data_IF_839686030483
#
_entry.id   IF_839686030483
#
_cell.length_a   1.000
_cell.length_b   1.000
_cell.length_c   1.000
_cell.angle_alpha   90.00
_cell.angle_beta   90.00
_cell.angle_gamma   90.00
#
_symmetry.space_group_name_H-M   'P 1'
#
loop_
_entity.id
_entity.type
_entity.pdbx_description
1 polymer ?
#
# COMPACT_ATOMS: atom_id res chain seq x y z
N UNK A 1 -1.69 24.07 5.15
CA UNK A 1 -2.86 24.22 5.75
C UNK A 1 -2.15 24.22 7.15
N UNK A 2 -2.58 26.03 7.67
CA UNK A 2 -2.19 26.36 8.96
C UNK A 2 -3.27 26.03 9.72
N UNK A 3 -4.26 26.55 9.24
CA UNK A 3 -5.44 25.82 10.61
C UNK A 3 -6.86 26.37 9.62
N UNK A 4 -7.86 26.08 10.24
CA UNK A 4 -9.27 26.26 10.56
C UNK A 4 -9.56 27.12 10.87
N UNK A 5 -10.68 27.89 10.14
CA UNK A 5 -11.93 28.95 10.84
C UNK A 5 -13.08 29.12 10.85
N UNK A 6 -14.09 29.17 11.77
CA UNK A 6 -15.40 29.41 11.51
C UNK A 6 -16.10 29.13 13.31
N UNK A 7 -17.02 29.29 13.05
CA UNK A 7 -18.36 29.68 14.54
C UNK A 7 -18.78 28.32 14.36
N UNK A 8 -18.54 27.06 15.32
CA UNK A 8 -19.53 26.07 15.21
C UNK A 8 -18.81 24.68 14.22
N UNK A 9 -19.11 25.55 13.07
CA UNK A 9 -18.71 25.03 11.56
C UNK A 9 -17.21 25.80 10.77
N UNK A 10 -17.11 24.56 10.30
CA UNK A 10 -15.68 25.48 9.27
C UNK A 10 -16.38 26.35 8.40
N UNK A 11 -15.69 27.41 8.17
CA UNK A 11 -16.38 28.58 7.34
C UNK A 11 -14.58 29.00 5.87
N UNK A 12 -13.32 28.86 7.15
CA UNK A 12 -12.27 28.93 6.04
C UNK A 12 -11.06 27.91 6.08
N UNK A 13 -10.55 27.44 5.05
CA UNK A 13 -9.08 26.72 5.40
C UNK A 13 -8.34 27.84 5.02
N UNK A 14 -7.31 28.01 5.97
CA UNK A 14 -6.07 29.18 5.71
C UNK A 14 -4.97 28.07 5.69
N UNK A 15 -4.21 29.04 4.63
CA UNK A 15 -2.91 28.24 4.34
C UNK A 15 -2.05 29.00 4.27
N UNK A 16 -0.53 29.09 4.36
CA UNK A 16 0.50 30.14 4.06
C UNK A 16 -0.06 30.74 3.13
N UNK A 17 -0.42 30.84 2.12
CA UNK A 17 -0.50 31.63 0.78
C UNK A 17 -1.87 32.41 0.56
N UNK A 18 -2.71 32.19 1.19
CA UNK A 18 -4.25 32.04 1.28
C UNK A 18 -4.89 31.81 2.34
N UNK A 19 -5.96 32.40 1.75
CA UNK A 19 -7.65 31.61 2.99
C UNK A 19 -8.52 31.27 1.82
N UNK A 20 -9.25 30.37 2.20
CA UNK A 20 -10.40 29.63 0.93
C UNK A 20 -11.26 29.57 1.63
N UNK A 21 -12.50 30.28 1.35
CA UNK A 21 -13.95 29.68 1.82
C UNK A 21 -14.43 28.55 1.96
N UNK A 22 -15.00 27.51 2.94
CA UNK A 22 -15.44 26.78 2.42
C UNK A 22 -16.38 26.04 3.66
N UNK A 23 -16.96 25.26 3.26
CA UNK A 23 -18.50 24.44 4.22
C UNK A 23 -17.78 23.47 4.83
N UNK A 24 -16.87 22.92 3.86
CA UNK A 24 -16.53 21.39 4.63
C UNK A 24 -14.97 20.96 4.02
N UNK A 25 -13.72 20.31 4.64
CA UNK A 25 -13.03 19.89 4.65
C UNK A 25 -12.81 18.53 5.03
N UNK A 26 -12.14 18.01 3.54
CA UNK A 26 -11.69 16.57 3.88
C UNK A 26 -10.34 16.71 3.87
N UNK A 27 -9.72 15.79 4.84
CA UNK A 27 -8.27 15.58 5.15
C UNK A 27 -7.98 14.33 4.50
N UNK A 28 -7.16 13.97 3.70
CA UNK A 28 -6.85 13.02 3.38
C UNK A 28 -5.10 12.83 3.02
N UNK A 29 -4.59 12.93 4.24
CA UNK A 29 -3.05 13.18 4.18
C UNK A 29 -2.18 11.70 4.67
N UNK A 30 -2.66 11.28 4.26
CA UNK A 30 -1.84 9.38 4.31
C UNK A 30 -2.28 8.88 5.55
N UNK A 31 -1.62 8.11 6.07
CA UNK A 31 -1.81 7.24 7.61
C UNK A 31 -0.26 6.72 7.48
N UNK A 32 -0.07 6.87 8.80
CA UNK A 32 1.10 6.25 9.78
C UNK A 32 -0.17 5.01 10.77
N UNK A 33 1.31 4.21 11.05
CA UNK A 33 1.78 3.45 12.25
C UNK A 33 1.21 3.77 13.29
N UNK A 34 0.03 3.66 14.82
CA UNK A 34 -0.34 4.28 15.73
C UNK A 34 1.04 3.05 16.47
N UNK A 35 2.13 3.39 16.51
CA UNK A 35 3.61 3.21 17.07
C UNK A 35 4.11 3.83 18.38
N UNK A 36 3.72 5.02 18.68
CA UNK A 36 4.12 5.71 19.32
C UNK A 36 4.70 5.50 20.67
N UNK A 37 3.72 5.14 21.44
CA UNK A 37 3.18 4.12 22.43
C UNK A 37 4.16 3.19 22.94
N UNK A 38 4.80 2.47 21.97
CA UNK A 38 5.92 1.61 21.72
C UNK A 38 7.07 2.33 21.99
N UNK A 39 7.72 3.20 21.60
CA UNK A 39 8.83 3.92 21.70
C UNK A 39 9.98 3.38 22.24
N UNK A 40 9.63 3.40 23.84
CA UNK A 40 10.25 3.12 25.17
C UNK A 40 10.01 1.21 25.68
N UNK A 41 9.44 1.00 24.36
CA UNK A 41 9.03 -0.89 24.89
C UNK A 41 10.12 -1.62 24.56
N UNK A 42 11.37 -1.18 24.08
CA UNK A 42 12.19 -2.39 24.00
C UNK A 42 12.25 -2.94 22.32
N UNK A 43 11.19 -2.62 21.60
CA UNK A 43 10.85 -3.31 20.87
C UNK A 43 11.75 -2.55 19.70
N UNK A 44 12.22 -3.59 18.35
CA UNK A 44 12.73 -2.83 17.33
C UNK A 44 11.92 -2.60 16.25
N UNK A 45 12.22 -1.12 15.48
CA UNK A 45 11.55 -0.37 14.73
C UNK A 45 12.36 -0.49 13.70
N UNK A 46 11.65 -0.05 11.89
CA UNK A 46 12.74 -0.82 11.10
C UNK A 46 13.36 0.88 10.94
N UNK A 47 14.99 1.17 10.75
CA UNK A 47 15.27 2.61 10.81
C UNK A 47 14.86 3.43 10.05
N UNK A 48 14.16 4.81 10.88
CA UNK A 48 13.77 5.66 10.07
C UNK A 48 12.64 5.80 9.79
N UNK A 49 11.74 5.05 10.65
CA UNK A 49 10.43 4.64 10.43
C UNK A 49 9.97 4.60 11.93
N UNK A 50 8.58 4.37 12.25
CA UNK A 50 7.28 3.55 13.00
C UNK A 50 7.02 2.62 12.96
N UNK A 51 7.61 1.62 11.90
CA UNK A 51 7.01 0.62 11.43
C UNK A 51 8.07 -1.21 12.63
N UNK A 52 6.91 -1.75 13.21
CA UNK A 52 7.64 -2.75 13.88
C UNK A 52 8.85 -3.73 12.95
N UNK A 53 9.46 -3.70 12.97
CA UNK A 53 11.07 -4.95 12.45
C UNK A 53 10.00 -6.16 13.00
N UNK A 54 9.60 -7.42 12.40
CA UNK A 54 9.58 -8.98 12.45
C UNK A 54 10.20 -9.67 11.91
N UNK A 55 10.18 -10.96 11.60
CA UNK A 55 10.56 -12.40 11.07
C UNK A 55 9.37 -12.67 10.22
N UNK A 56 9.47 -13.88 9.32
CA UNK A 56 8.46 -14.23 8.32
C UNK A 56 7.51 -14.82 9.18
N UNK A 57 7.62 -15.25 10.54
CA UNK A 57 6.76 -15.51 11.47
C UNK A 57 5.54 -14.51 12.34
N UNK A 58 5.91 -13.59 11.76
CA UNK A 58 5.10 -12.03 12.61
C UNK A 58 5.75 -11.63 13.94
N UNK A 59 7.09 -12.53 13.98
CA UNK A 59 7.85 -11.98 15.76
C UNK A 59 8.65 -11.10 15.67
N UNK A 60 8.12 -10.51 16.40
CA UNK A 60 9.47 -9.16 17.01
C UNK A 60 10.86 -9.86 17.49
N UNK A 61 12.03 -8.71 18.05
CA UNK A 61 12.29 -9.13 18.63
C UNK A 61 12.54 -10.06 19.94
N UNK A 62 11.39 -9.42 21.12
CA UNK A 62 10.71 -10.07 21.89
C UNK A 62 10.03 -11.50 21.65
N UNK A 63 10.30 -12.64 22.42
CA UNK A 63 10.00 -14.04 21.70
C UNK A 63 8.84 -14.29 22.34
N UNK A 64 7.83 -13.23 23.27
CA UNK A 64 6.82 -13.85 23.55
C UNK A 64 5.67 -12.53 22.55
N UNK A 65 6.16 -11.62 22.01
CA UNK A 65 5.15 -10.29 21.41
C UNK A 65 5.38 -10.24 19.41
N UNK A 66 4.60 -11.08 18.67
CA UNK A 66 4.03 -10.41 17.50
C UNK A 66 3.40 -9.02 16.91
N UNK A 67 3.72 -8.74 15.84
CA UNK A 67 3.01 -7.69 14.98
C UNK A 67 2.85 -7.57 13.84
N UNK A 68 1.46 -8.11 13.67
CA UNK A 68 0.88 -8.33 12.50
C UNK A 68 -0.18 -6.46 11.65
N UNK A 69 -0.42 -7.05 10.36
CA UNK A 69 -0.62 -5.33 10.04
C UNK A 69 -0.34 -4.43 9.97
N UNK A 70 -0.63 -2.94 9.92
CA UNK A 70 -0.51 -1.83 9.20
C UNK A 70 0.57 -0.91 10.54
N UNK A 71 1.37 -2.26 11.63
CA UNK A 71 2.32 -1.48 12.69
C UNK A 71 3.57 -2.85 12.35
N UNK A 72 3.22 -3.18 11.43
CA UNK A 72 4.09 -4.53 11.16
C UNK A 72 4.79 -4.36 9.75
N UNK A 73 6.10 -4.14 9.66
CA UNK A 73 6.91 -4.54 8.34
C UNK A 73 6.65 -5.71 7.34
N UNK A 74 6.27 -5.74 5.94
CA UNK A 74 6.66 -6.90 5.35
C UNK A 74 7.46 -6.92 4.02
N UNK A 75 7.61 -8.14 3.46
CA UNK A 75 8.50 -8.02 2.27
C UNK A 75 7.71 -7.51 1.16
N UNK A 76 7.92 -6.94 -0.07
CA UNK A 76 7.46 -6.59 -0.97
C UNK A 76 8.65 -8.10 -2.51
N UNK A 77 7.58 -8.88 -2.79
CA UNK A 77 7.84 -10.16 -3.42
C UNK A 77 8.74 -10.36 -4.54
N UNK A 78 8.37 -8.39 -5.33
CA UNK A 78 8.80 -8.10 -6.66
C UNK A 78 10.55 -7.57 -6.38
N UNK A 79 10.81 -6.39 -5.38
CA UNK A 79 12.35 -6.69 -5.06
C UNK A 79 12.73 -7.17 -4.05
N UNK A 80 12.24 -8.06 -3.23
CA UNK A 80 12.88 -8.71 -1.83
C UNK A 80 12.90 -7.69 -1.26
N UNK A 81 12.99 -6.33 -0.93
CA UNK A 81 13.30 -5.71 -0.05
C UNK A 81 11.52 -5.34 1.32
N UNK A 82 12.34 -4.83 1.96
CA UNK A 82 11.22 -4.60 3.39
C UNK A 82 10.03 -3.13 2.04
N UNK A 83 8.53 -3.52 2.50
CA UNK A 83 8.12 -2.87 2.16
C UNK A 83 6.73 -2.58 3.14
N UNK A 84 5.90 -1.05 3.38
CA UNK A 84 4.94 -1.11 4.16
C UNK A 84 4.17 -1.22 3.60
N UNK A 85 3.11 -1.60 3.96
CA UNK A 85 1.79 -2.00 2.97
C UNK A 85 0.45 -2.01 3.82
N UNK A 86 0.03 -0.99 4.22
CA UNK A 86 -1.00 -0.86 5.38
C UNK A 86 -2.05 -1.16 4.42
N UNK A 87 -2.62 -2.36 4.07
CA UNK A 87 -3.65 -3.00 3.67
C UNK A 87 -4.65 -4.02 4.57
N UNK A 88 -5.95 -3.81 4.26
CA UNK A 88 -6.58 -5.25 5.20
C UNK A 88 -6.54 -6.68 4.96
N UNK A 89 -6.04 -6.46 3.61
CA UNK A 89 -5.82 -8.57 2.83
C UNK A 89 -4.41 -8.26 3.64
N UNK A 90 -3.65 -7.50 3.33
CA UNK A 90 -2.09 -7.78 4.12
C UNK A 90 -2.18 -8.27 5.82
N UNK A 91 -3.25 -7.46 6.71
CA UNK A 91 -3.18 -6.96 7.86
C UNK A 91 -4.14 -9.12 8.28
N UNK A 92 -5.12 -9.13 7.42
CA UNK A 92 -5.96 -10.97 7.70
C UNK A 92 -4.89 -11.90 7.15
N UNK A 93 -4.15 -11.26 6.06
CA UNK A 93 -3.00 -12.68 5.73
C UNK A 93 -1.72 -13.08 7.04
N UNK A 94 -1.22 -11.31 7.36
CA UNK A 94 -0.31 -11.89 8.54
C UNK A 94 -0.68 -11.95 9.85
N UNK A 95 -2.15 -11.81 10.15
CA UNK A 95 -2.60 -12.17 11.13
C UNK A 95 -3.21 -13.39 11.39
N UNK A 96 -3.68 -14.46 10.30
CA UNK A 96 -3.88 -15.77 10.03
C UNK A 96 -2.75 -16.62 10.41
N UNK A 97 -1.51 -16.01 9.85
CA UNK A 97 0.29 -16.66 9.86
C UNK A 97 0.44 -16.83 11.27
N UNK A 98 0.37 -15.58 11.87
CA UNK A 98 0.68 -15.25 13.07
C UNK A 98 -0.03 -15.96 13.93
N UNK A 99 -1.38 -16.48 14.03
CA UNK A 99 -2.14 -17.12 14.84
C UNK A 99 -1.97 -18.64 14.49
N UNK A 100 -1.20 -19.21 13.41
CA UNK A 100 -0.98 -20.23 13.40
C UNK A 100 0.14 -20.48 13.86
N UNK A 101 1.05 -19.47 13.74
CA UNK A 101 3.11 -19.26 14.34
C UNK A 101 2.65 -19.55 15.61
N UNK A 102 1.92 -18.86 16.39
CA UNK A 102 2.07 -19.29 18.00
C UNK A 102 1.23 -20.46 18.61
N UNK A 103 0.31 -21.10 17.45
CA UNK A 103 -0.20 -21.97 17.84
C UNK A 103 1.03 -22.98 17.64
N UNK A 104 2.56 -23.02 17.00
CA UNK A 104 2.86 -24.03 15.99
C UNK A 104 2.59 -24.96 15.27
N UNK A 105 1.97 -24.18 14.65
CA UNK A 105 0.88 -25.16 13.52
C UNK A 105 1.38 -24.21 11.87
N UNK A 106 2.15 -23.05 11.95
CA UNK A 106 2.41 -22.87 11.04
C UNK A 106 3.42 -23.78 9.55
N UNK A 107 3.27 -23.60 8.62
CA UNK A 107 4.10 -24.68 7.72
C UNK A 107 5.18 -23.68 7.12
N UNK A 108 4.88 -22.55 6.94
CA UNK A 108 5.89 -21.77 5.94
C UNK A 108 5.77 -20.20 6.41
N UNK A 109 6.32 -19.29 6.50
CA UNK A 109 6.62 -17.78 6.99
C UNK A 109 5.32 -16.88 6.00
N UNK A 110 5.70 -15.65 6.52
CA UNK A 110 4.94 -15.00 5.70
C UNK A 110 6.06 -14.47 4.64
N UNK A 111 5.55 -14.81 3.01
CA UNK A 111 6.15 -14.72 1.92
C UNK A 111 6.44 -13.41 1.86
N UNK A 112 5.79 -12.36 1.43
CA UNK A 112 5.79 -10.86 1.65
C UNK A 112 4.26 -10.68 1.20
N UNK A 113 4.53 -9.41 0.13
CA UNK A 113 3.24 -9.11 -0.55
C UNK A 113 3.46 -8.14 -1.95
N UNK A 114 2.93 -8.39 -2.82
CA UNK A 114 2.60 -7.87 -4.09
C UNK A 114 2.19 -6.43 -4.32
N UNK A 115 1.90 -5.47 -3.43
CA UNK A 115 0.87 -4.56 -2.76
C UNK A 115 -0.02 -4.22 -3.85
N UNK A 116 -0.84 -5.24 -4.01
CA UNK A 116 -2.06 -5.15 -5.04
C UNK A 116 -3.13 -4.05 -3.74
N UNK A 117 -4.03 -3.56 -4.74
CA UNK A 117 -5.22 -2.51 -4.14
C UNK A 117 -5.81 -2.41 -5.42
N UNK A 118 -7.08 -1.90 -5.29
CA UNK A 118 -7.97 -1.31 -6.20
C UNK A 118 -8.81 -0.57 -5.12
N UNK A 119 -8.95 0.74 -6.16
CA UNK A 119 -9.54 1.81 -5.51
C UNK A 119 -10.83 1.77 -6.58
N UNK A 120 -11.99 2.40 -5.96
CA UNK A 120 -13.38 3.03 -6.89
C UNK A 120 -13.67 3.98 -6.81
N UNK A 121 -13.27 5.15 -7.71
CA UNK A 121 -14.19 6.41 -7.76
C UNK A 121 -15.15 6.72 -8.50
N UNK A 122 -16.05 7.64 -8.49
CA UNK A 122 -17.08 8.11 -9.15
C UNK A 122 -16.81 8.24 -10.64
N UNK A 123 -17.23 7.00 -10.72
CA UNK A 123 -17.05 6.92 -12.53
C UNK A 123 -15.55 6.24 -13.33
N UNK A 124 -15.05 5.60 -12.56
CA UNK A 124 -13.62 5.41 -12.94
C UNK A 124 -13.53 3.64 -11.41
N UNK A 125 -12.42 2.88 -11.73
CA UNK A 125 -11.73 2.48 -11.29
C UNK A 125 -10.65 2.18 -11.81
N UNK A 126 -9.30 2.16 -10.49
CA UNK A 126 -8.06 1.96 -10.66
C UNK A 126 -7.71 0.28 -10.13
N UNK A 127 -6.83 -0.05 -10.70
CA UNK A 127 -6.21 -1.02 -9.56
C UNK A 127 -4.65 -1.41 -10.09
N UNK A 128 -4.12 -1.89 -9.13
CA UNK A 128 -2.43 -2.44 -9.51
C UNK A 128 -1.91 -3.54 -8.86
N UNK A 129 -1.01 -4.08 -8.82
CA UNK A 129 -0.24 -5.26 -8.19
C UNK A 129 1.34 -4.77 -9.05
N UNK A 130 2.32 -4.95 -7.71
CA UNK A 130 3.39 -5.23 -8.64
C UNK A 130 3.91 -2.94 -8.05
N UNK A 131 5.12 -3.17 -9.21
CA UNK A 131 5.40 -1.91 -9.21
C UNK A 131 5.23 -0.75 -10.44
N UNK A 132 4.89 -0.20 -9.81
CA UNK A 132 5.07 1.10 -11.41
C UNK A 132 6.34 1.46 -11.98
N UNK A 133 6.35 2.02 -13.19
CA UNK A 133 7.37 2.89 -13.79
C UNK A 133 8.55 3.39 -12.36
N UNK A 134 8.29 4.23 -11.91
CA UNK A 134 9.37 5.15 -11.09
C UNK A 134 9.48 3.77 -10.20
N UNK A 135 8.79 3.40 -9.31
CA UNK A 135 9.10 2.38 -8.19
C UNK A 135 9.51 1.07 -9.05
N UNK A 136 9.77 1.17 -10.42
CA UNK A 136 10.67 -0.32 -10.48
C UNK A 136 12.40 0.47 -11.43
N UNK A 137 12.42 1.96 -11.84
CA UNK A 137 13.43 2.32 -11.83
C UNK A 137 13.82 2.40 -10.29
N UNK A 138 13.55 3.26 -9.72
CA UNK A 138 14.19 3.13 -8.22
C UNK A 138 14.83 2.39 -7.39
N UNK A 139 14.07 0.86 -7.86
CA UNK A 139 14.55 -0.40 -7.65
C UNK A 139 15.43 -0.52 -8.03
N UNK A 140 16.12 0.13 -9.28
CA UNK A 140 17.01 -0.32 -9.93
C UNK A 140 16.65 -1.44 -11.38
N UNK A 141 15.90 -1.77 -11.51
CA UNK A 141 15.37 -2.39 -12.80
C UNK A 141 15.66 -2.00 -14.05
N UNK A 142 16.17 -2.42 -15.61
CA UNK A 142 15.72 -2.30 -16.61
C UNK A 142 14.47 -2.42 -16.97
N UNK A 143 13.50 -1.38 -17.46
CA UNK A 143 12.62 -1.37 -17.50
C UNK A 143 12.17 -1.26 -19.37
N UNK A 144 11.20 -2.43 -19.66
CA UNK A 144 10.39 -1.99 -20.54
C UNK A 144 9.00 -2.26 -19.95
N UNK A 145 8.01 -0.99 -20.61
CA UNK A 145 6.84 -1.06 -20.74
C UNK A 145 5.75 -1.21 -21.89
N UNK A 146 4.54 -1.47 -21.72
CA UNK A 146 3.41 -0.96 -22.68
C UNK A 146 2.29 -0.62 -22.21
N UNK A 147 1.63 0.50 -22.49
CA UNK A 147 0.11 0.94 -22.43
C UNK A 147 -0.87 0.42 -23.51
N UNK A 148 -1.52 0.10 -23.00
CA UNK A 148 -2.86 -0.54 -24.14
C UNK A 148 -4.17 -0.12 -23.39
N UNK A 149 -5.27 0.81 -24.71
CA UNK A 149 -6.32 0.78 -23.99
C UNK A 149 -7.17 -0.13 -25.38
N UNK A 150 -8.15 -0.81 -24.08
CA UNK A 150 -9.14 -1.89 -25.19
C UNK A 150 -10.02 -1.53 -24.81
N UNK A 151 -11.04 -2.59 -24.75
CA UNK A 151 -12.58 -2.47 -24.67
C UNK A 151 -12.47 -3.51 -22.78
N UNK A 152 -13.24 -3.17 -22.13
CA UNK A 152 -13.81 -4.69 -21.31
C UNK A 152 -14.65 -5.74 -20.97
N UNK A 153 -15.37 -5.66 -22.68
CA UNK A 153 -16.27 -6.38 -22.89
C UNK A 153 -16.40 -6.51 -24.91
N UNK A 154 -16.52 -7.51 -25.62
CA UNK A 154 -16.84 -7.74 -26.57
C UNK A 154 -17.61 -6.75 -26.86
N UNK A 155 -17.53 -6.51 -28.41
CA UNK A 155 -17.99 -5.24 -28.57
C UNK A 155 -19.60 -5.21 -29.24
N UNK A 156 -20.03 -5.68 -29.20
CA UNK A 156 -21.43 -6.66 -28.95
C UNK A 156 -22.28 -6.55 -27.72
N UNK A 157 -21.41 -5.97 -26.74
CA UNK A 157 -22.29 -6.24 -25.42
C UNK A 157 -22.65 -3.97 -25.16
N UNK A 158 -23.79 -4.38 -24.83
CA UNK A 158 -24.66 -2.63 -24.88
C UNK A 158 -23.75 -1.73 -23.70
N UNK A 159 -23.10 -2.13 -22.58
CA UNK A 159 -22.31 -1.52 -21.84
C UNK A 159 -21.20 -2.01 -21.72
N UNK A 160 -20.41 -2.47 -22.79
CA UNK A 160 -18.87 -2.39 -23.16
C UNK A 160 -18.44 -0.87 -22.62
N UNK A 161 -17.14 -0.46 -22.20
CA UNK A 161 -16.31 0.63 -22.18
C UNK A 161 -15.07 0.48 -21.89
N UNK A 162 -14.00 1.58 -22.03
CA UNK A 162 -12.73 1.56 -22.12
C UNK A 162 -12.15 1.25 -20.55
N UNK A 163 -11.15 0.41 -20.96
CA UNK A 163 -10.25 -0.27 -20.22
C UNK A 163 -8.58 -0.23 -20.72
N UNK A 164 -7.89 0.45 -20.22
CA UNK A 164 -6.58 0.54 -20.22
C UNK A 164 -5.68 -0.34 -19.10
N UNK A 165 -4.86 -0.76 -19.77
CA UNK A 165 -3.51 -1.66 -18.96
C UNK A 165 -2.65 -1.11 -19.45
N UNK A 166 -1.50 -0.90 -18.40
CA UNK A 166 0.13 -1.09 -18.71
C UNK A 166 0.58 -2.44 -17.83
N UNK A 167 1.52 -2.85 -18.19
CA UNK A 167 2.88 -3.81 -17.92
C UNK A 167 3.89 -2.98 -18.04
N UNK A 168 4.54 -3.00 -16.96
CA UNK A 168 5.89 -2.89 -16.76
C UNK A 168 6.90 -4.24 -16.31
N UNK A 169 7.62 -4.84 -16.98
CA UNK A 169 8.37 -5.59 -17.23
C UNK A 169 9.91 -5.44 -17.03
N UNK A 170 10.88 -6.27 -16.73
CA UNK A 170 12.12 -5.88 -16.85
C UNK A 170 12.69 -6.66 -18.08
N UNK A 171 13.80 -6.05 -19.11
CA UNK A 171 13.80 -6.25 -20.31
C UNK A 171 14.57 -7.08 -20.54
N UNK A 172 15.57 -7.84 -19.36
CA UNK A 172 16.50 -8.64 -20.00
C UNK A 172 15.56 -10.11 -19.82
N UNK A 173 15.42 -10.49 -18.80
CA UNK A 173 14.63 -11.32 -17.75
C UNK A 173 13.12 -11.59 -18.31
N UNK A 174 12.76 -10.58 -19.25
CA UNK A 174 11.11 -10.50 -19.15
C UNK A 174 9.99 -10.45 -17.89
N UNK A 175 10.29 -10.52 -16.91
CA UNK A 175 10.15 -11.06 -15.30
C UNK A 175 8.56 -9.93 -15.54
N UNK A 176 7.55 -9.83 -15.11
CA UNK A 176 6.91 -8.80 -15.09
C UNK A 176 6.75 -8.54 -13.70
N UNK A 177 7.19 -7.35 -13.40
CA UNK A 177 7.12 -6.01 -12.07
C UNK A 177 6.10 -5.52 -11.82
N UNK A 178 5.00 -4.90 -12.74
CA UNK A 178 3.62 -4.88 -12.26
C UNK A 178 2.59 -4.49 -13.17
N UNK A 179 1.66 -4.45 -13.21
CA UNK A 179 0.67 -4.14 -13.76
C UNK A 179 -0.57 -3.13 -13.07
N UNK A 180 -0.34 -1.83 -14.00
CA UNK A 180 -1.71 -1.17 -13.59
C UNK A 180 -3.08 -1.13 -14.79
N UNK A 181 -3.98 -0.76 -13.77
CA UNK A 181 -5.33 -0.99 -15.24
C UNK A 181 -6.28 0.30 -14.25
N UNK A 182 -6.67 0.78 -15.07
CA UNK A 182 -7.90 1.68 -15.13
C UNK A 182 -9.08 1.54 -16.35
N UNK A 183 -10.23 1.87 -15.68
CA UNK A 183 -11.62 1.78 -16.21
C UNK A 183 -12.87 1.43 -15.33
#
# INVERSE_FOLDING_TARGET
VVGFEGEGRVQTLRTEKRAIKTDMVIMSVGVRPNTEWLEDSGLNFVEGTRILDVDEYMRTNDESIWAVGDCAMVKNLVTGKNNWTPMGSTANLSGRLCAKAIAGTAKHGFRGVLGTNVLQLPGINVGKTGLGIEAAKAAGYDIAYVTITCYDKAKFYPDMDHFCIRLVAEKQSRRLLGVQVLG
#
